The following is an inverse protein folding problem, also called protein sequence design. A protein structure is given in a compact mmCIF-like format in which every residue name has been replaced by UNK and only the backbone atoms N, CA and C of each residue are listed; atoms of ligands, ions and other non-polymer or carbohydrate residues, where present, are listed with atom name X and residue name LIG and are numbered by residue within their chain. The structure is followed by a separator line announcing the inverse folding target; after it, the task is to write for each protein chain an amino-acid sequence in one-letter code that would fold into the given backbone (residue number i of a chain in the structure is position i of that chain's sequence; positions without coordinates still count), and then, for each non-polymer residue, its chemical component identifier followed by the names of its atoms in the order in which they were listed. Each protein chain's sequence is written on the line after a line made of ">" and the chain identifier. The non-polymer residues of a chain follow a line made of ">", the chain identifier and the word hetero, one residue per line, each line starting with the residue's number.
data_IF_146410751766
#
_entry.id   IF_146410751766
#
_cell.length_a   1.000
_cell.length_b   1.000
_cell.length_c   1.000
_cell.angle_alpha   90.00
_cell.angle_beta   90.00
_cell.angle_gamma   90.00
#
_symmetry.space_group_name_H-M   'P 1'
#
loop_
_entity.id
_entity.type
_entity.pdbx_description
1 polymer ?
#
# COMPACT_ATOMS: atom_id res chain seq x y z
N UNK A 1 22.30 5.58 21.71
CA UNK A 1 21.71 4.45 20.41
C UNK A 1 20.44 4.31 21.39
N UNK A 2 19.34 4.93 20.85
CA UNK A 2 17.65 4.67 21.07
C UNK A 2 16.75 5.63 19.96
N UNK A 3 17.14 6.18 19.52
CA UNK A 3 16.03 7.09 18.25
C UNK A 3 15.96 5.79 17.52
N UNK A 4 16.12 4.88 16.99
CA UNK A 4 15.35 3.61 15.99
C UNK A 4 14.58 3.34 16.76
N UNK A 5 14.03 3.20 17.72
CA UNK A 5 12.89 1.93 18.01
C UNK A 5 11.84 3.10 18.02
N UNK A 6 11.67 4.24 18.45
CA UNK A 6 10.51 4.89 18.45
C UNK A 6 10.23 5.52 17.25
N UNK A 7 11.15 5.96 16.08
CA UNK A 7 10.55 6.08 14.94
C UNK A 7 9.85 5.15 14.21
N UNK A 8 10.34 3.85 14.59
CA UNK A 8 9.73 2.48 13.78
C UNK A 8 8.99 2.27 14.15
N UNK A 9 8.06 2.53 15.66
CA UNK A 9 7.07 2.13 15.91
C UNK A 9 5.60 3.33 15.59
N UNK A 10 6.50 4.56 15.60
CA UNK A 10 5.47 5.76 14.64
C UNK A 10 4.87 5.44 13.54
N UNK A 11 6.11 4.73 12.79
CA UNK A 11 5.73 4.42 11.21
C UNK A 11 4.86 2.81 11.49
N UNK A 12 5.17 1.77 11.97
CA UNK A 12 4.54 0.73 11.44
C UNK A 12 2.76 0.74 12.55
N UNK A 13 2.41 -0.09 12.10
CA UNK A 13 1.12 -0.51 12.12
C UNK A 13 1.26 -1.81 13.43
N UNK A 14 0.82 -1.75 14.66
CA UNK A 14 1.44 -2.38 15.82
C UNK A 14 0.76 -4.17 15.64
N UNK A 15 -0.17 -4.18 14.82
CA UNK A 15 -1.28 -5.29 14.60
C UNK A 15 -0.61 -6.05 13.52
N UNK A 16 0.51 -5.72 12.89
CA UNK A 16 1.02 -6.57 11.42
C UNK A 16 2.57 -6.45 11.50
N UNK A 17 2.94 -5.48 12.04
CA UNK A 17 4.26 -4.77 11.64
C UNK A 17 5.07 -4.48 10.29
N UNK A 18 3.49 -4.25 9.82
CA UNK A 18 3.99 -3.10 8.43
C UNK A 18 3.63 -2.19 8.27
N UNK A 19 4.27 -1.34 7.30
CA UNK A 19 4.01 0.23 7.56
C UNK A 19 2.72 0.84 8.07
N UNK A 20 2.40 1.64 8.38
CA UNK A 20 1.08 2.21 8.72
C UNK A 20 0.83 3.22 7.83
N UNK A 21 -0.66 3.46 7.53
CA UNK A 21 -1.26 4.32 6.30
C UNK A 21 -0.64 5.65 6.29
N UNK A 22 -0.50 6.46 7.47
CA UNK A 22 0.58 7.73 7.27
C UNK A 22 1.82 7.65 6.48
N UNK A 23 2.31 6.71 6.74
CA UNK A 23 3.93 6.50 5.98
C UNK A 23 3.67 5.71 4.63
N UNK A 24 2.57 4.91 4.54
CA UNK A 24 2.48 4.37 3.53
C UNK A 24 1.85 5.97 2.06
N UNK A 25 0.98 6.86 2.60
CA UNK A 25 0.69 7.83 2.43
C UNK A 25 1.92 8.86 1.59
N UNK A 26 2.90 9.06 2.59
CA UNK A 26 4.02 9.50 1.88
C UNK A 26 4.91 9.11 0.94
N UNK A 27 4.98 8.28 1.37
CA UNK A 27 5.97 7.09 0.19
C UNK A 27 5.05 7.18 -1.14
N UNK A 28 3.55 7.33 -1.51
CA UNK A 28 2.64 6.93 -2.25
C UNK A 28 2.66 8.37 -3.00
N UNK A 29 2.49 9.56 -2.58
CA UNK A 29 2.72 10.74 -2.79
C UNK A 29 4.08 11.21 -3.17
N UNK A 30 5.27 10.55 -2.85
CA UNK A 30 6.85 10.47 -3.13
C UNK A 30 7.04 10.01 -4.18
N UNK A 31 6.41 9.08 -4.38
CA UNK A 31 6.79 7.62 -5.89
C UNK A 31 5.71 8.53 -6.76
N UNK A 32 4.39 9.14 -6.58
CA UNK A 32 3.91 9.61 -7.80
C UNK A 32 4.42 10.83 -8.40
N UNK A 33 5.29 11.74 -7.63
CA UNK A 33 5.98 12.69 -7.97
C UNK A 33 6.88 12.70 -8.93
N UNK A 34 7.65 11.31 -8.30
CA UNK A 34 8.75 10.58 -9.25
C UNK A 34 8.45 9.83 -10.37
N UNK A 35 7.36 9.16 -10.06
CA UNK A 35 6.43 8.30 -11.95
C UNK A 35 6.67 9.72 -12.78
N UNK A 36 5.93 11.11 -11.95
CA UNK A 36 4.94 12.16 -12.98
C UNK A 36 6.61 12.43 -14.19
N UNK A 37 7.53 12.49 -13.25
CA UNK A 37 8.76 13.13 -13.97
C UNK A 37 9.61 12.24 -14.77
N UNK A 38 9.41 10.78 -14.41
CA UNK A 38 10.01 9.86 -14.92
C UNK A 38 9.25 8.50 -16.37
N UNK A 39 7.97 9.20 -16.12
CA UNK A 39 6.69 9.15 -17.10
C UNK A 39 7.08 7.18 -17.30
N UNK A 40 6.99 6.93 -15.58
CA UNK A 40 6.09 5.36 -15.20
C UNK A 40 5.11 5.53 -14.39
N UNK A 41 4.27 4.34 -14.16
CA UNK A 41 2.57 4.19 -13.84
C UNK A 41 3.24 3.80 -12.03
N UNK A 42 1.89 4.42 -11.10
CA UNK A 42 2.23 4.46 -10.13
C UNK A 42 0.82 3.76 -9.83
N UNK A 43 0.38 2.80 -9.21
CA UNK A 43 -1.02 2.16 -8.95
C UNK A 43 -1.29 1.44 -7.07
N UNK A 44 -2.47 2.07 -6.54
CA UNK A 44 -2.65 1.52 -5.24
C UNK A 44 -3.82 0.06 -5.50
N UNK A 45 -3.56 -0.69 -4.59
CA UNK A 45 -4.40 -2.02 -4.25
C UNK A 45 -4.44 -1.95 -3.05
N UNK A 46 -5.92 -2.01 -2.97
CA UNK A 46 -6.33 -1.70 -1.59
C UNK A 46 -7.18 -3.43 -1.16
N UNK A 47 -6.99 -4.03 -0.02
CA UNK A 47 -7.53 -5.04 0.34
C UNK A 47 -8.28 -4.67 1.77
N UNK A 48 -9.69 -4.75 1.90
CA UNK A 48 -10.67 -5.15 3.31
C UNK A 48 -10.49 -6.76 3.67
N UNK A 49 -10.48 -6.95 4.51
CA UNK A 49 -10.94 -8.32 5.10
C UNK A 49 -12.17 -8.30 6.13
N UNK A 50 -12.39 -8.94 6.19
CA UNK A 50 -13.87 -9.40 7.11
C UNK A 50 -13.79 -10.52 7.70
N UNK A 51 -14.24 -11.05 8.89
CA UNK A 51 -14.27 -12.16 9.63
C UNK A 51 -12.95 -12.75 10.00
N UNK A 52 -12.56 -14.00 10.47
CA UNK A 52 -11.62 -14.33 11.04
C UNK A 52 -10.20 -13.52 10.58
N UNK A 53 -9.27 -13.15 11.94
CA UNK A 53 -8.25 -12.43 11.99
C UNK A 53 -7.24 -13.74 11.53
N UNK A 54 -6.70 -13.73 10.54
CA UNK A 54 -5.52 -14.47 10.09
C UNK A 54 -4.03 -13.73 10.63
N UNK A 55 -3.52 -13.63 11.51
CA UNK A 55 -1.90 -13.56 11.80
C UNK A 55 -1.44 -13.19 10.91
N UNK A 56 -1.27 -14.40 9.76
CA UNK A 56 -0.49 -14.56 9.07
C UNK A 56 -0.65 -14.18 7.85
N UNK A 57 -1.80 -13.57 7.58
CA UNK A 57 -2.51 -12.92 6.33
C UNK A 57 -0.97 -11.81 5.41
N UNK A 58 -0.74 -11.37 6.98
CA UNK A 58 0.37 -9.81 6.85
C UNK A 58 1.30 -10.75 5.76
N UNK A 59 1.92 -11.64 6.57
CA UNK A 59 3.17 -12.23 6.21
C UNK A 59 3.03 -12.52 4.92
N UNK A 60 2.07 -13.39 4.57
CA UNK A 60 1.56 -13.94 3.49
C UNK A 60 1.49 -12.89 2.05
N UNK A 61 0.64 -11.92 2.43
CA UNK A 61 0.86 -10.90 1.58
C UNK A 61 1.84 -10.33 0.90
N UNK A 62 3.20 -10.07 1.92
CA UNK A 62 4.49 -10.00 1.66
C UNK A 62 5.38 -11.27 0.73
N UNK A 63 4.86 -12.36 0.79
CA UNK A 63 5.34 -13.47 -0.14
C UNK A 63 4.96 -13.21 -1.27
N UNK A 64 3.87 -13.03 -2.08
CA UNK A 64 2.86 -12.50 -2.72
C UNK A 64 3.52 -11.36 -3.53
N UNK A 65 3.76 -10.07 -2.99
CA UNK A 65 4.08 -8.91 -3.44
C UNK A 65 5.59 -8.74 -3.64
N UNK A 66 6.44 -8.34 -4.89
CA UNK A 66 7.98 -7.96 -5.02
C UNK A 66 8.56 -7.53 -3.98
N UNK A 67 9.92 -7.69 -3.19
CA UNK A 67 10.05 -6.52 -2.74
C UNK A 67 10.37 -4.97 -2.58
N UNK A 68 10.16 -4.56 -4.23
CA UNK A 68 9.85 -3.34 -4.35
C UNK A 68 8.38 -2.47 -4.24
N UNK A 69 7.41 -3.29 -3.96
CA UNK A 69 5.95 -3.23 -3.85
C UNK A 69 6.12 -2.69 -2.20
N UNK A 70 5.40 -1.60 -1.92
CA UNK A 70 4.99 -1.45 -0.30
C UNK A 70 4.10 -1.34 -0.21
N UNK A 71 3.96 -2.61 0.76
CA UNK A 71 2.74 -2.74 1.58
C UNK A 71 2.13 -1.95 2.88
N UNK A 72 1.14 -1.57 3.59
CA UNK A 72 0.71 -1.02 4.59
C UNK A 72 -0.43 -1.91 5.28
N UNK A 73 -0.75 -1.90 6.89
CA UNK A 73 -1.84 -2.20 6.94
C UNK A 73 -2.68 -0.76 7.94
N UNK A 74 -3.84 -1.81 8.41
CA UNK A 74 -4.61 -0.52 9.43
C UNK A 74 -5.24 -1.22 10.39
N UNK A 75 -4.67 -1.69 11.28
CA UNK A 75 -5.47 -2.83 12.00
C UNK A 75 -5.66 -4.11 12.23
N UNK A 76 -4.41 -4.45 10.99
CA UNK A 76 -4.53 -5.84 9.99
C UNK A 76 -6.10 -6.53 9.59
N UNK A 77 -6.66 -5.18 9.29
CA UNK A 77 -8.16 -5.96 8.45
C UNK A 77 -8.06 -4.97 7.49
N UNK A 78 -7.20 -4.26 6.78
CA UNK A 78 -6.85 -3.41 5.67
C UNK A 78 -5.59 -2.97 5.52
N UNK A 79 -5.36 -3.01 4.08
CA UNK A 79 -4.39 -2.97 3.80
C UNK A 79 -4.03 -2.71 2.50
N UNK A 80 -3.01 -1.52 2.30
CA UNK A 80 -3.00 -0.82 1.19
C UNK A 80 -1.25 -1.42 0.14
N UNK A 81 -1.39 -1.49 -1.31
CA UNK A 81 -0.10 -1.93 -1.78
C UNK A 81 0.12 -1.20 -2.84
N UNK A 82 1.09 -0.30 -2.96
CA UNK A 82 1.99 0.93 -3.79
C UNK A 82 2.30 -0.13 -4.68
N UNK A 83 2.14 -0.24 -6.25
CA UNK A 83 2.85 -1.01 -7.24
C UNK A 83 3.40 0.22 -8.34
N UNK A 84 4.28 -0.32 -8.50
CA UNK A 84 5.27 0.78 -9.30
C UNK A 84 5.35 0.26 -10.58
N UNK A 85 5.46 0.81 -11.99
CA UNK A 85 5.77 -0.01 -13.36
C UNK A 85 7.00 -1.00 -12.70
N UNK A 86 7.01 -2.19 -13.30
CA UNK A 86 6.28 -2.46 -14.47
C UNK A 86 4.55 -3.20 -13.93
N UNK A 87 4.92 -3.53 -12.57
CA UNK A 87 4.01 -3.91 -11.49
C UNK A 87 2.90 -2.97 -11.68
N UNK A 88 2.64 -2.42 -11.72
CA UNK A 88 1.47 -1.14 -11.63
C UNK A 88 0.83 -1.32 -12.98
N UNK A 89 0.73 -1.69 -14.05
CA UNK A 89 0.31 -2.16 -15.41
C UNK A 89 0.12 -3.33 -15.18
N UNK A 90 0.66 -4.46 -14.19
CA UNK A 90 0.33 -5.75 -14.29
C UNK A 90 -1.20 -6.01 -12.83
N UNK A 91 -1.62 -4.75 -12.16
CA UNK A 91 -2.23 -4.54 -11.29
C UNK A 91 -3.22 -6.04 -10.78
N UNK A 92 -4.10 -5.95 -12.15
CA UNK A 92 -5.19 -6.76 -11.98
C UNK A 92 -4.76 -8.29 -11.50
N UNK A 93 -3.94 -9.11 -12.03
CA UNK A 93 -3.11 -10.17 -11.90
C UNK A 93 -2.70 -9.80 -11.00
N UNK A 94 -1.87 -9.37 -10.05
CA UNK A 94 -2.12 -9.56 -8.29
C UNK A 94 -2.54 -9.45 -7.88
N UNK A 95 -3.96 -8.55 -7.57
CA UNK A 95 -5.19 -8.82 -7.24
C UNK A 95 -5.74 -10.07 -7.24
N UNK A 96 -5.77 -10.77 -9.02
CA UNK A 96 -6.02 -12.27 -8.81
C UNK A 96 -4.89 -13.03 -8.27
N UNK A 97 -3.68 -13.49 -7.95
CA UNK A 97 -2.90 -13.81 -7.16
C UNK A 97 -3.49 -13.85 -5.49
N UNK A 98 -3.92 -12.52 -5.15
CA UNK A 98 -4.14 -12.50 -3.84
C UNK A 98 -5.19 -13.24 -3.47
N UNK A 99 -6.30 -12.36 -4.31
CA UNK A 99 -8.03 -13.52 -4.60
C UNK A 99 -7.39 -15.03 -4.14
N UNK A 100 -6.75 -16.01 -5.30
CA UNK A 100 -6.87 -16.91 -4.90
C UNK A 100 -5.50 -17.69 -3.88
N UNK A 101 -4.51 -16.91 -3.13
CA UNK A 101 -4.26 -17.07 -2.00
C UNK A 101 -5.16 -17.06 -0.75
N UNK A 102 -6.56 -15.91 -0.64
CA UNK A 102 -7.42 -16.10 0.44
C UNK A 102 -8.23 -17.03 -0.09
N UNK A 103 -8.70 -17.49 -0.96
CA UNK A 103 -9.33 -18.70 -1.86
C UNK A 103 -8.75 -19.92 -1.02
N UNK A 104 -6.98 -20.13 -1.10
CA UNK A 104 -6.70 -21.51 -0.47
C UNK A 104 -6.54 -21.14 0.78
N UNK A 105 -6.83 -20.50 1.72
CA UNK A 105 -6.77 -20.15 2.98
C UNK A 105 -8.31 -20.55 3.78
N UNK A 106 -9.42 -20.29 2.80
CA UNK A 106 -10.84 -20.65 3.19
C UNK A 106 -10.70 -21.97 3.05
N UNK A 107 -10.09 -22.58 1.96
CA UNK A 107 -10.39 -24.12 1.75
C UNK A 107 -9.92 -25.04 2.71
N UNK A 108 -9.28 -24.34 3.76
CA UNK A 108 -8.81 -25.07 4.79
C UNK A 108 -10.15 -26.08 5.96
N UNK A 109 -9.51 -27.23 6.38
CA UNK A 109 -11.21 -27.83 7.13
C UNK A 109 -10.36 -27.24 8.39
N UNK A 110 -11.68 -26.15 8.94
CA UNK A 110 -11.96 -25.81 10.41
C UNK A 110 -11.86 -24.55 10.26
N UNK A 111 -10.99 -23.65 9.47
CA UNK A 111 -10.75 -22.72 9.14
C UNK A 111 -12.25 -21.48 9.06
N UNK A 112 -11.79 -20.77 10.62
CA UNK A 112 -12.98 -19.64 10.14
C UNK A 112 -13.11 -18.97 8.61
N UNK A 113 -13.68 -18.42 7.60
CA UNK A 113 -13.56 -18.15 6.58
C UNK A 113 -13.26 -15.94 6.85
N UNK A 114 -12.25 -15.87 5.55
CA UNK A 114 -11.72 -14.40 5.58
C UNK A 114 -12.40 -13.84 4.19
N UNK A 115 -13.00 -13.22 4.50
CA UNK A 115 -14.17 -12.51 3.45
C UNK A 115 -13.36 -11.39 2.67
N UNK A 116 -12.76 -11.24 1.24
CA UNK A 116 -11.73 -10.07 1.37
C UNK A 116 -12.83 -9.34 0.27
N UNK A 117 -12.55 -8.14 0.20
CA UNK A 117 -12.30 -6.93 -0.88
C UNK A 117 -11.15 -6.31 -1.24
N UNK A 118 -11.30 -6.75 -2.92
CA UNK A 118 -10.17 -6.19 -3.54
C UNK A 118 -10.26 -5.08 -4.41
N UNK A 119 -9.85 -3.92 -4.31
CA UNK A 119 -10.29 -2.32 -5.26
C UNK A 119 -9.01 -2.31 -5.56
N UNK A 120 -8.96 -1.59 -6.97
CA UNK A 120 -7.84 -0.86 -7.69
C UNK A 120 -8.21 0.39 -7.51
N UNK A 121 -7.59 1.54 -6.79
CA UNK A 121 -7.68 2.77 -6.65
C UNK A 121 -7.52 3.43 -7.94
N UNK A 122 -8.52 4.47 -8.49
CA UNK A 122 -8.38 4.94 -9.87
C UNK A 122 -7.58 6.15 -9.25
N UNK A 123 -6.43 6.45 -10.22
CA UNK A 123 -5.17 6.61 -10.13
C UNK A 123 -5.52 8.25 -9.40
N UNK A 124 -4.99 8.87 -8.01
CA UNK A 124 -5.29 10.39 -8.10
C UNK A 124 -4.41 11.04 -8.94
N UNK A 125 -4.82 11.71 -9.61
CA UNK A 125 -4.51 12.83 -10.62
C UNK A 125 -4.00 13.84 -9.80
N UNK A 126 -2.10 14.02 -9.74
CA UNK A 126 -1.87 14.64 -9.25
C UNK A 126 -1.77 15.81 -9.83
N UNK A 127 -2.68 16.82 -9.19
CA UNK A 127 -2.48 18.35 -9.89
C UNK A 127 -1.37 19.04 -9.09
N UNK A 128 -0.35 19.41 -9.47
CA UNK A 128 0.87 19.62 -9.59
C UNK A 128 0.86 21.08 -8.56
N UNK A 129 -0.72 21.24 -7.85
CA UNK A 129 -0.75 22.54 -7.06
C UNK A 129 -0.58 22.58 -5.59
N UNK A 130 -0.61 21.38 -4.86
CA UNK A 130 -1.11 21.37 -3.51
C UNK A 130 -0.25 20.91 -2.94
N UNK A 131 1.19 20.79 -2.62
CA UNK A 131 2.07 20.22 -1.80
C UNK A 131 3.06 21.28 -1.36
N UNK A 132 2.99 21.24 -0.10
CA UNK A 132 3.75 22.39 0.90
C UNK A 132 5.11 22.65 0.99
N UNK A 133 5.58 22.01 -0.63
CA UNK A 133 6.64 22.21 -1.49
C UNK A 133 6.50 22.87 -2.82
N UNK A 134 5.79 22.99 -3.14
CA UNK A 134 5.49 23.85 -4.25
C UNK A 134 6.61 24.59 -4.66
N UNK A 135 7.24 24.76 -6.41
CA UNK A 135 7.83 25.23 -6.41
C UNK A 135 7.32 27.11 -6.24
N UNK A 136 8.24 27.70 -5.18
CA UNK A 136 7.70 29.20 -4.83
C UNK A 136 7.49 29.97 -5.94
N UNK A 137 6.47 30.36 -6.13
CA UNK A 137 5.99 31.61 -7.60
C UNK A 137 6.72 32.68 -6.98
N UNK A 138 7.39 32.89 -8.23
CA UNK A 138 8.58 33.81 -7.89
C UNK A 138 7.61 35.62 -7.87
N UNK A 139 8.25 36.39 -7.13
CA UNK A 139 7.44 37.57 -6.50
C UNK A 139 7.41 37.97 -8.19
N UNK A 140 5.88 38.90 -8.65
CA UNK A 140 5.61 39.92 -10.05
C UNK A 140 6.45 40.80 -9.16
N UNK A 141 7.54 41.43 -10.29
CA UNK A 141 7.99 42.69 -10.16
C UNK A 141 7.01 43.86 -10.53
N UNK A 142 5.72 44.20 -9.77
CA UNK A 142 5.36 45.58 -9.56
C UNK A 142 6.00 47.02 -9.81
#
# INVERSE_FOLDING_TARGET
>A
MGISGFLGQALTDPATGLPNLPYFEFIQDWESRRASRRSYTVRVLTLRVRGAADRSLAWRLCQELRTSDLIASDGGRSYRVLLTSPDAENAPAIGERIQAMIDKLNARPGAEPIRAELALESGRTFDGSQGPWGPGTPPSKG
#
